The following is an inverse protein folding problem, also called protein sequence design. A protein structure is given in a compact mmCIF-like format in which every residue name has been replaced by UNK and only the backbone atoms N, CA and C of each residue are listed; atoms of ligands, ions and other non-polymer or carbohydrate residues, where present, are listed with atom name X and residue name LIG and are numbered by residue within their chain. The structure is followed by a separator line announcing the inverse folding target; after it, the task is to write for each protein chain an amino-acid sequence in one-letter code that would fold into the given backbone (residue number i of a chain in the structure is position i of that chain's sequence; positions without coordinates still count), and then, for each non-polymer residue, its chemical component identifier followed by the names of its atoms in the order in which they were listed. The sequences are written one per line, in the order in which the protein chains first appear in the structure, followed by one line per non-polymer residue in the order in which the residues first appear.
data_IF_221566697993
#
_entry.id   IF_221566697993
#
_cell.length_a   1.000
_cell.length_b   1.000
_cell.length_c   1.000
_cell.angle_alpha   90.00
_cell.angle_beta   90.00
_cell.angle_gamma   90.00
#
_symmetry.space_group_name_H-M   'P 1'
#
loop_
_entity.id
_entity.type
_entity.pdbx_description
1 polymer ?
#
# COMPACT_ATOMS: atom_id res chain seq x y z
N UNK A 1 30.94 3.54 -28.29
CA UNK A 1 30.89 4.67 -27.73
C UNK A 1 29.33 4.78 -27.21
N UNK A 2 29.37 4.22 -25.71
CA UNK A 2 28.07 3.75 -25.64
C UNK A 2 27.49 5.01 -25.09
N UNK A 3 25.93 5.51 -26.13
CA UNK A 3 25.86 6.81 -25.33
C UNK A 3 24.74 6.48 -24.47
N UNK A 4 25.51 7.43 -23.20
CA UNK A 4 24.51 7.57 -22.26
C UNK A 4 23.31 8.11 -22.04
N UNK A 5 22.56 7.26 -21.92
CA UNK A 5 20.67 7.65 -21.96
C UNK A 5 20.65 8.88 -21.00
N UNK A 6 20.49 9.89 -21.02
CA UNK A 6 19.90 11.34 -20.45
C UNK A 6 18.91 10.62 -19.60
N UNK A 7 19.03 10.59 -18.06
CA UNK A 7 17.61 10.24 -17.10
C UNK A 7 16.71 11.82 -17.87
N UNK A 8 15.48 10.75 -18.11
CA UNK A 8 14.45 11.69 -18.42
C UNK A 8 13.75 12.22 -16.93
N UNK A 9 13.55 13.42 -17.12
CA UNK A 9 12.86 14.56 -15.98
C UNK A 9 11.67 13.34 -15.52
N UNK A 10 12.00 13.69 -13.78
CA UNK A 10 11.02 12.93 -13.16
C UNK A 10 9.87 13.13 -13.12
N UNK A 11 9.57 14.17 -13.88
CA UNK A 11 7.76 14.43 -13.18
C UNK A 11 7.16 14.04 -14.31
N UNK A 12 7.94 13.73 -16.02
CA UNK A 12 7.31 13.20 -17.02
C UNK A 12 7.08 11.86 -17.02
N UNK A 13 7.79 10.93 -16.40
CA UNK A 13 7.61 9.74 -15.90
C UNK A 13 6.40 9.44 -14.74
N UNK A 14 5.78 9.90 -14.23
CA UNK A 14 4.40 9.76 -13.39
C UNK A 14 3.54 9.85 -14.34
N UNK A 15 3.36 10.69 -15.36
CA UNK A 15 2.14 11.22 -16.34
C UNK A 15 2.74 10.04 -17.29
N UNK A 16 3.42 9.56 -17.95
CA UNK A 16 4.06 8.27 -18.24
C UNK A 16 2.84 7.11 -18.04
N UNK A 17 3.44 7.01 -16.63
CA UNK A 17 3.15 5.89 -15.91
C UNK A 17 1.45 5.77 -15.95
N UNK A 18 0.77 6.92 -15.98
CA UNK A 18 -0.67 6.93 -16.01
C UNK A 18 -1.14 6.72 -17.15
N UNK A 19 -0.57 7.14 -18.37
CA UNK A 19 -1.19 7.33 -19.52
C UNK A 19 -0.84 5.40 -19.78
N UNK A 20 0.16 4.82 -19.33
CA UNK A 20 0.37 3.54 -19.94
C UNK A 20 -0.53 2.36 -18.64
N UNK A 21 -0.45 2.86 -17.74
CA UNK A 21 -1.69 2.07 -17.11
C UNK A 21 -2.88 2.15 -17.34
N UNK A 22 -3.55 3.26 -17.89
CA UNK A 22 -4.99 3.59 -18.61
C UNK A 22 -4.81 2.75 -19.80
N UNK A 23 -3.57 2.79 -21.09
CA UNK A 23 -4.13 2.72 -22.29
C UNK A 23 -3.89 0.77 -22.28
N UNK A 24 -3.29 0.27 -20.92
CA UNK A 24 -2.66 -1.51 -21.16
C UNK A 24 -3.72 -1.62 -20.58
N UNK A 25 -4.48 -1.43 -19.30
CA UNK A 25 -5.61 -1.69 -18.59
C UNK A 25 -4.63 -1.88 -16.94
N UNK A 26 -3.79 -1.44 -16.43
CA UNK A 26 -3.98 -1.66 -15.57
C UNK A 26 -4.37 -0.90 -14.71
N UNK A 27 -4.66 0.47 -14.62
CA UNK A 27 -5.45 1.15 -13.70
C UNK A 27 -6.37 2.33 -14.31
N UNK A 28 -7.66 2.35 -13.95
CA UNK A 28 -8.70 3.11 -14.25
C UNK A 28 -9.24 4.41 -13.35
N UNK A 29 -9.50 5.82 -13.82
CA UNK A 29 -10.04 6.11 -12.63
C UNK A 29 -11.23 5.80 -12.07
N UNK A 30 -11.48 5.82 -11.25
CA UNK A 30 -12.85 4.94 -10.69
C UNK A 30 -14.34 6.25 -11.19
N UNK A 31 -15.40 5.39 -11.53
CA UNK A 31 -16.00 6.00 -12.17
C UNK A 31 -16.24 6.94 -13.23
N UNK A 32 -15.23 6.51 -13.93
CA UNK A 32 -14.18 8.02 -15.23
C UNK A 32 -15.81 8.36 -16.03
N UNK A 33 -16.63 7.65 -16.32
CA UNK A 33 -17.77 7.96 -17.59
C UNK A 33 -18.80 8.86 -16.69
N UNK A 34 -18.72 9.10 -15.33
CA UNK A 34 -19.28 10.05 -14.62
C UNK A 34 -18.60 11.01 -13.80
N UNK A 35 -17.13 11.38 -14.83
CA UNK A 35 -16.19 12.21 -14.32
C UNK A 35 -15.57 11.73 -13.29
N UNK A 36 -15.33 11.19 -12.82
CA UNK A 36 -13.80 10.11 -11.88
C UNK A 36 -14.55 10.33 -10.32
N UNK A 37 -13.79 9.91 -9.68
CA UNK A 37 -14.43 9.76 -8.08
C UNK A 37 -12.41 10.18 -7.62
N UNK A 38 -12.41 11.27 -7.26
CA UNK A 38 -11.18 11.67 -6.52
C UNK A 38 -10.37 10.98 -5.88
N UNK A 39 -8.90 10.17 -6.05
CA UNK A 39 -8.58 9.54 -5.41
C UNK A 39 -8.96 7.98 -5.28
N UNK A 40 -9.73 7.52 -5.98
CA UNK A 40 -10.28 6.22 -5.91
C UNK A 40 -10.02 5.53 -7.76
N UNK A 41 -9.56 4.73 -7.65
CA UNK A 41 -9.26 3.88 -8.78
C UNK A 41 -9.50 2.41 -8.92
N UNK A 42 -9.87 1.85 -9.93
CA UNK A 42 -10.53 0.64 -10.74
C UNK A 42 -9.33 0.16 -11.37
N UNK A 43 -9.24 -1.07 -10.64
CA UNK A 43 -7.89 -1.94 -11.79
C UNK A 43 -8.21 -2.62 -12.90
N UNK A 44 -7.61 -2.79 -13.83
CA UNK A 44 -8.14 -3.29 -14.74
C UNK A 44 -7.77 -4.56 -15.37
N UNK A 45 -7.69 -5.00 -16.02
CA UNK A 45 -7.62 -6.62 -16.66
C UNK A 45 -5.86 -7.25 -15.89
N UNK A 46 -5.01 -6.31 -16.37
CA UNK A 46 -3.81 -6.65 -15.87
C UNK A 46 -3.30 -6.23 -14.69
N UNK A 47 -4.06 -4.89 -14.13
CA UNK A 47 -3.53 -4.52 -12.83
C UNK A 47 -4.42 -5.53 -11.43
N UNK A 48 -5.92 -6.03 -12.11
CA UNK A 48 -5.96 -6.95 -10.69
C UNK A 48 -5.05 -8.37 -10.83
N UNK A 49 -4.70 -8.64 -12.25
CA UNK A 49 -3.71 -10.05 -12.22
C UNK A 49 -2.03 -9.70 -11.31
N UNK A 50 -1.99 -8.26 -11.74
CA UNK A 50 -0.41 -8.32 -10.77
C UNK A 50 -0.75 -7.91 -9.55
N UNK A 51 -2.07 -7.51 -8.93
CA UNK A 51 -2.44 -7.17 -7.80
C UNK A 51 -2.27 -8.42 -6.98
N UNK A 52 -2.59 -9.47 -7.28
CA UNK A 52 -3.34 -10.74 -6.79
C UNK A 52 -1.98 -11.60 -6.63
N UNK A 53 -0.53 -11.18 -7.77
CA UNK A 53 0.46 -11.77 -7.73
C UNK A 53 1.24 -11.07 -6.97
N UNK A 54 1.40 -9.99 -6.28
CA UNK A 54 1.44 -9.60 -5.32
C UNK A 54 1.45 -9.54 -3.80
N UNK A 55 -0.08 -9.74 -3.64
CA UNK A 55 -0.64 -10.46 -2.00
C UNK A 55 -0.26 -11.40 -1.79
N UNK A 56 -0.61 -12.59 -3.15
CA UNK A 56 0.04 -13.68 -2.97
C UNK A 56 1.26 -14.32 -2.57
N UNK A 57 2.35 -13.66 -3.18
CA UNK A 57 3.42 -13.38 -2.56
C UNK A 57 4.08 -12.89 -1.32
N UNK A 58 2.63 -11.90 -1.09
CA UNK A 58 2.91 -10.84 0.63
C UNK A 58 2.63 -12.46 1.73
N UNK A 59 1.73 -12.83 0.99
CA UNK A 59 0.77 -13.85 2.33
C UNK A 59 2.00 -15.19 1.95
N UNK A 60 2.44 -15.44 0.95
CA UNK A 60 3.17 -16.54 0.74
C UNK A 60 4.22 -16.35 2.03
N UNK A 61 5.00 -15.56 1.91
CA UNK A 61 6.27 -14.51 2.68
C UNK A 61 5.93 -14.64 4.21
N UNK A 62 5.38 -13.78 4.60
CA UNK A 62 4.59 -13.34 5.69
C UNK A 62 3.86 -14.35 6.71
N UNK A 63 3.44 -15.64 6.03
CA UNK A 63 2.66 -16.66 6.82
C UNK A 63 2.80 -18.08 6.21
N UNK A 64 2.71 -18.44 4.90
CA UNK A 64 2.57 -19.73 4.35
C UNK A 64 4.58 -20.36 4.63
N UNK A 65 5.46 -19.65 4.59
CA UNK A 65 6.87 -20.28 4.23
C UNK A 65 7.56 -19.52 6.33
N UNK A 66 6.82 -19.45 6.98
CA UNK A 66 6.65 -19.15 8.34
C UNK A 66 6.11 -20.19 9.11
N UNK A 67 6.91 -20.54 10.74
CA UNK A 67 6.09 -21.34 11.38
C UNK A 67 5.80 -20.27 12.51
N UNK A 68 5.84 -18.89 12.88
CA UNK A 68 5.47 -18.27 13.60
C UNK A 68 4.75 -17.32 13.32
N UNK A 69 3.85 -17.25 11.86
CA UNK A 69 2.69 -16.37 11.94
C UNK A 69 1.32 -17.40 11.12
N UNK A 70 0.47 -16.36 12.24
CA UNK A 70 -0.86 -16.87 11.35
C UNK A 70 -1.80 -15.92 10.86
N UNK A 71 -2.28 -16.49 10.09
CA UNK A 71 -3.37 -15.50 9.38
C UNK A 71 -4.54 -15.55 9.77
N UNK A 72 -4.87 -14.57 9.69
CA UNK A 72 -7.16 -13.64 9.86
C UNK A 72 -7.29 -12.77 9.05
N UNK A 73 -8.69 -12.83 8.44
CA UNK A 73 -9.52 -11.78 8.22
C UNK A 73 -10.52 -11.31 8.84
N UNK A 74 -10.71 -9.99 9.44
CA UNK A 74 -11.41 -9.29 9.93
C UNK A 74 -12.52 -8.22 9.31
N UNK A 75 -13.59 -8.17 9.56
CA UNK A 75 -14.42 -7.40 8.78
C UNK A 75 -14.03 -5.92 8.71
N UNK A 76 -14.56 -4.97 8.01
CA UNK A 76 -14.04 -3.37 7.63
C UNK A 76 -15.31 -2.60 8.85
N UNK A 77 -16.39 -3.15 9.23
CA UNK A 77 -17.17 -2.74 10.13
C UNK A 77 -16.86 -3.20 11.15
N UNK A 78 -16.55 -2.42 11.84
CA UNK A 78 -16.24 -2.43 13.83
C UNK A 78 -16.76 -1.41 14.57
N UNK A 79 -17.18 -2.26 16.19
CA UNK A 79 -17.85 -1.94 16.90
C UNK A 79 -17.07 -0.27 16.75
N UNK A 80 -18.05 0.93 16.95
CA UNK A 80 -17.22 2.22 17.27
C UNK A 80 -16.22 2.15 18.69
N UNK A 81 -16.52 1.75 19.48
CA UNK A 81 -15.47 1.92 20.76
C UNK A 81 -13.95 0.99 20.15
N UNK A 82 -14.01 0.35 19.56
CA UNK A 82 -12.64 0.06 19.01
C UNK A 82 -11.75 1.01 18.49
N UNK A 83 -12.13 1.97 17.92
CA UNK A 83 -11.77 3.37 17.47
C UNK A 83 -11.61 3.97 18.30
N UNK A 84 -12.67 4.20 19.52
CA UNK A 84 -12.87 4.76 20.53
C UNK A 84 -11.50 4.94 21.25
N UNK A 85 -11.38 3.47 21.50
CA UNK A 85 -10.20 2.83 22.51
C UNK A 85 -9.02 3.36 21.45
N UNK A 86 -8.85 2.66 20.69
CA UNK A 86 -7.02 2.80 19.76
C UNK A 86 -7.03 4.67 19.79
N UNK A 87 -8.03 5.46 19.83
CA UNK A 87 -7.47 7.13 19.97
C UNK A 87 -7.74 7.71 18.32
N UNK A 88 -7.85 6.17 17.45
CA UNK A 88 -8.94 6.97 16.13
C UNK A 88 -9.72 7.95 16.45
N UNK A 89 -10.64 8.21 16.76
CA UNK A 89 -11.95 9.42 16.80
C UNK A 89 -10.98 10.23 17.32
N UNK A 90 -10.28 10.14 18.13
CA UNK A 90 -10.17 11.69 18.82
C UNK A 90 -8.59 11.99 17.86
N UNK A 91 -7.38 11.07 17.52
CA UNK A 91 -6.51 11.78 17.21
C UNK A 91 -6.55 11.56 15.77
N UNK A 92 -6.83 10.88 15.18
CA UNK A 92 -6.65 10.63 13.20
C UNK A 92 -6.93 11.53 12.93
N UNK A 93 -6.47 12.55 13.00
CA UNK A 93 -6.98 14.35 12.25
C UNK A 93 -6.00 14.76 11.54
N UNK A 94 -6.17 15.56 10.38
CA UNK A 94 -5.09 16.29 9.69
C UNK A 94 -5.66 17.64 9.52
N UNK A 95 -4.27 18.95 9.73
CA UNK A 95 -4.63 20.10 9.78
C UNK A 95 -5.39 20.72 8.58
N UNK A 96 -6.30 21.06 8.42
CA UNK A 96 -7.51 21.07 7.10
C UNK A 96 -8.03 22.78 7.13
N UNK A 97 -7.15 23.13 5.74
CA UNK A 97 -7.12 24.71 5.17
C UNK A 97 -8.40 24.76 4.23
N UNK A 98 -9.24 25.75 3.94
CA UNK A 98 -10.06 26.09 3.09
C UNK A 98 -9.65 27.26 2.17
N UNK A 99 -9.50 27.32 1.16
CA UNK A 99 -9.62 28.26 0.15
C UNK A 99 -10.62 28.86 -0.08
N UNK A 100 -10.87 30.49 0.62
CA UNK A 100 -11.86 31.61 0.04
C UNK A 100 -11.73 32.37 -1.07
N UNK A 101 -10.84 31.86 -2.13
CA UNK A 101 -11.02 32.25 -3.53
C UNK A 101 -11.37 31.46 -4.40
N UNK A 102 -11.15 31.84 -5.62
CA UNK A 102 -11.93 31.16 -6.62
C UNK A 102 -12.30 29.46 -6.77
N UNK A 103 -11.02 29.17 -6.49
CA UNK A 103 -10.58 27.38 -6.84
C UNK A 103 -11.72 26.90 -5.44
N UNK A 104 -12.28 27.46 -4.80
CA UNK A 104 -12.42 26.37 -3.10
C UNK A 104 -11.92 24.94 -2.97
N UNK A 105 -10.70 25.30 -3.35
CA UNK A 105 -9.99 24.09 -3.02
C UNK A 105 -9.27 24.11 -1.51
N UNK A 106 -9.24 22.37 -1.28
CA UNK A 106 -9.04 22.37 0.48
C UNK A 106 -7.16 21.96 0.40
N UNK A 107 -6.75 21.99 1.50
CA UNK A 107 -5.55 21.90 1.83
C UNK A 107 -5.09 21.19 2.89
N UNK A 108 -4.10 20.59 3.25
CA UNK A 108 -3.49 19.74 4.18
C UNK A 108 -2.53 21.48 4.42
N UNK A 109 -2.26 21.85 5.91
CA UNK A 109 -1.88 23.07 6.18
C UNK A 109 -0.71 22.97 6.22
N UNK A 110 0.14 21.84 6.97
CA UNK A 110 1.50 21.39 6.84
C UNK A 110 2.01 20.88 5.68
N UNK A 111 0.80 20.49 4.15
CA UNK A 111 2.03 20.49 3.21
C UNK A 111 1.88 21.53 2.23
N UNK A 112 1.55 22.28 2.39
CA UNK A 112 1.31 24.19 1.85
C UNK A 112 2.18 24.51 1.21
N UNK A 113 3.62 24.03 1.85
CA UNK A 113 4.53 24.33 1.19
C UNK A 113 5.19 23.59 0.18
N UNK A 114 5.05 22.34 0.14
CA UNK A 114 5.43 21.58 -1.23
C UNK A 114 4.15 21.98 -2.28
N UNK A 115 3.15 21.83 -1.84
CA UNK A 115 2.42 22.20 -2.29
C UNK A 115 2.34 23.42 -3.67
N UNK A 116 3.21 24.54 -3.07
CA UNK A 116 3.35 25.86 -3.77
C UNK A 116 4.87 25.52 -4.58
N UNK A 117 5.35 24.75 -4.05
CA UNK A 117 6.59 24.37 -5.01
C UNK A 117 6.92 23.41 -5.92
N UNK A 118 5.84 22.41 -5.68
CA UNK A 118 4.97 21.63 -7.12
C UNK A 118 4.17 22.49 -8.27
N UNK A 119 3.63 23.66 -7.81
CA UNK A 119 3.22 24.91 -8.35
C UNK A 119 3.97 25.66 -9.17
N UNK A 120 4.95 25.89 -8.63
CA UNK A 120 5.95 26.47 -9.45
C UNK A 120 6.17 27.80 -8.35
N UNK A 121 5.42 27.74 -7.48
CA UNK A 121 5.15 29.28 -6.26
C UNK A 121 6.76 28.88 -5.38
N UNK A 122 7.22 30.02 -4.77
CA UNK A 122 7.61 29.67 -3.69
C UNK A 122 7.01 29.09 -2.53
N UNK A 123 8.14 28.04 -1.37
CA UNK A 123 7.48 27.50 -0.59
C UNK A 123 6.41 28.40 0.61
N UNK A 124 6.77 29.90 0.39
CA UNK A 124 6.54 30.64 1.62
C UNK A 124 5.64 31.83 1.40
N UNK A 125 4.92 31.51 -0.01
CA UNK A 125 4.04 32.45 -0.76
C UNK A 125 3.11 31.97 -0.37
N UNK A 126 2.27 33.49 0.27
CA UNK A 126 1.01 33.73 1.00
C UNK A 126 0.04 33.17 0.18
N UNK A 127 -1.08 32.56 0.87
CA UNK A 127 -2.28 31.64 0.31
C UNK A 127 -2.38 30.36 -0.41
N UNK A 128 -2.88 30.36 -1.26
CA UNK A 128 -3.80 29.34 -1.77
C UNK A 128 -2.68 28.96 -3.00
N UNK A 129 -2.34 27.49 -2.60
CA UNK A 129 -1.28 27.03 -3.65
C UNK A 129 -1.26 27.14 -5.20
N UNK A 130 -3.46 27.11 -5.34
CA UNK A 130 -3.85 27.06 -6.74
C UNK A 130 -3.71 28.51 -7.24
N UNK A 131 -4.49 29.21 -6.52
CA UNK A 131 -5.16 30.30 -7.24
C UNK A 131 -4.56 31.62 -6.53
N UNK A 132 -3.65 31.48 -5.31
CA UNK A 132 -3.18 32.41 -4.56
C UNK A 132 -4.49 33.44 -3.46
N UNK A 133 -5.33 32.62 -3.28
CA UNK A 133 -6.62 33.36 -2.91
C UNK A 133 -6.56 32.97 -1.37
N UNK A 134 -7.06 33.65 -0.25
CA UNK A 134 -6.63 33.45 1.00
C UNK A 134 -6.97 32.17 1.44
N UNK A 135 -6.75 31.75 2.81
CA UNK A 135 -6.96 30.24 3.02
C UNK A 135 -7.93 30.78 4.55
N UNK A 136 -8.77 29.86 5.10
CA UNK A 136 -9.30 30.04 6.49
C UNK A 136 -8.01 29.54 7.20
N UNK A 137 -8.51 29.87 9.02
CA UNK A 137 -7.59 28.83 10.27
C UNK A 137 -7.63 28.23 9.76
N UNK A 138 -6.55 26.48 10.32
CA UNK A 138 -6.69 25.39 10.63
C UNK A 138 -7.29 25.63 11.12
N UNK A 139 -8.52 23.99 10.85
CA UNK A 139 -9.29 22.86 12.17
C UNK A 139 -8.65 21.65 11.61
N UNK A 140 -9.00 20.93 12.79
CA UNK A 140 -8.02 19.41 12.87
C UNK A 140 -9.20 18.66 12.04
N UNK A 141 -9.20 17.85 11.28
CA UNK A 141 -10.35 17.25 10.40
C UNK A 141 -9.90 15.49 10.19
N UNK A 142 -11.09 14.92 10.92
CA UNK A 142 -10.93 13.53 11.16
C UNK A 142 -11.13 12.71 10.02
N UNK A 143 -9.88 11.62 9.68
CA UNK A 143 -9.53 11.21 8.43
C UNK A 143 -10.29 9.89 8.38
N UNK A 144 -11.41 9.26 9.59
CA UNK A 144 -11.75 8.33 8.96
C UNK A 144 -13.22 8.90 8.27
N UNK A 145 -13.94 7.66 7.42
CA UNK A 145 -15.01 7.86 6.70
C UNK A 145 -16.03 7.09 8.26
N UNK A 146 -17.55 7.60 7.84
CA UNK A 146 -18.33 6.91 8.40
C UNK A 146 -19.01 6.53 8.08
N UNK A 147 -20.40 6.06 8.63
CA UNK A 147 -21.83 5.39 7.94
C UNK A 147 -22.34 4.92 9.04
N UNK A 148 -23.61 4.63 8.57
CA UNK A 148 -24.81 4.20 9.62
C UNK A 148 -25.42 2.43 9.43
N UNK A 149 -25.01 2.11 10.30
CA UNK A 149 -25.72 0.49 10.82
C UNK A 149 -27.08 0.29 10.96
N UNK A 150 -27.94 -0.01 10.19
CA UNK A 150 -29.60 0.11 10.32
C UNK A 150 -30.38 1.30 9.49
N UNK A 151 -31.56 0.89 9.79
CA UNK A 151 -33.02 1.58 8.80
C UNK A 151 -32.24 3.54 9.85
N UNK A 152 -31.78 3.92 10.42
CA UNK A 152 -32.04 4.82 10.99
C UNK A 152 -30.33 5.68 11.27
N UNK A 153 -30.64 6.68 10.62
CA UNK A 153 -29.27 7.45 10.74
C UNK A 153 -29.26 8.54 12.06
N UNK A 154 -28.44 7.80 13.07
CA UNK A 154 -28.86 8.62 14.79
C UNK A 154 -27.21 8.14 15.05
N UNK A 155 -26.98 9.06 16.17
CA UNK A 155 -25.38 8.21 16.69
C UNK A 155 -24.85 6.87 17.96
N UNK A 156 -26.29 6.40 17.52
CA UNK A 156 -26.21 5.18 18.05
C UNK A 156 -26.29 4.00 16.62
N UNK A 157 -26.32 4.66 15.79
CA UNK A 157 -25.84 3.29 14.30
C UNK A 157 -24.96 4.10 13.61
N UNK A 158 -24.22 5.35 14.21
CA UNK A 158 -22.77 5.66 13.59
C UNK A 158 -21.75 4.66 13.91
N UNK A 159 -20.93 4.12 12.58
CA UNK A 159 -20.06 3.23 12.53
C UNK A 159 -18.86 3.54 12.03
N UNK A 160 -17.43 3.20 11.35
CA UNK A 160 -16.47 3.75 10.93
C UNK A 160 -16.07 2.73 10.10
N UNK A 161 -15.90 2.91 8.97
CA UNK A 161 -15.19 2.16 7.91
C UNK A 161 -13.29 2.40 8.35
N UNK A 162 -12.66 1.47 8.95
CA UNK A 162 -11.45 0.97 9.19
C UNK A 162 -10.53 1.97 8.37
N UNK A 163 -9.30 3.17 8.61
CA UNK A 163 -8.24 3.48 8.72
C UNK A 163 -6.96 2.33 8.15
N UNK A 164 -7.02 1.05 9.37
CA UNK A 164 -6.11 0.41 8.94
C UNK A 164 -6.14 -1.05 9.54
N UNK A 165 -5.61 -2.24 8.98
CA UNK A 165 -6.13 -3.80 9.41
C UNK A 165 -5.81 -3.91 10.97
N UNK A 166 -4.79 -3.12 11.66
CA UNK A 166 -4.14 -3.44 12.70
C UNK A 166 -5.11 -3.87 14.37
N UNK A 167 -5.92 -2.94 14.22
CA UNK A 167 -6.85 -3.10 15.25
C UNK A 167 -8.20 -4.44 15.16
N UNK A 168 -8.57 -4.92 13.78
CA UNK A 168 -8.76 -6.40 13.93
C UNK A 168 -8.00 -7.56 14.48
N UNK A 169 -6.90 -7.27 14.14
CA UNK A 169 -5.74 -8.40 15.02
C UNK A 169 -5.67 -8.60 16.59
N UNK A 170 -5.55 -7.34 17.31
CA UNK A 170 -5.25 -6.60 18.50
C UNK A 170 -6.73 -7.34 19.13
N UNK A 171 -7.75 -6.45 18.68
CA UNK A 171 -9.38 -7.22 19.26
C UNK A 171 -9.39 -9.39 19.43
N UNK A 172 -8.74 -9.71 18.44
CA UNK A 172 -9.09 -11.06 18.18
C UNK A 172 -7.77 -11.65 18.51
N UNK A 173 -6.39 -11.42 19.49
CA UNK A 173 -5.46 -11.67 19.59
C UNK A 173 -5.89 -12.91 20.83
N UNK A 174 -6.76 -12.83 21.74
CA UNK A 174 -7.40 -14.27 22.63
C UNK A 174 -7.92 -15.00 21.53
N UNK A 175 -8.25 -15.22 21.22
CA UNK A 175 -8.92 -15.66 20.01
C UNK A 175 -7.71 -16.48 19.20
N UNK A 176 -7.48 -15.99 18.92
CA UNK A 176 -6.07 -16.46 17.81
C UNK A 176 -5.27 -17.66 19.26
N UNK A 177 -4.37 -16.75 20.14
CA UNK A 177 -3.81 -17.58 21.26
C UNK A 177 -4.52 -18.69 21.31
N UNK A 178 -6.00 -18.54 21.59
CA UNK A 178 -6.47 -19.51 22.42
C UNK A 178 -6.59 -21.03 21.56
N UNK A 179 -6.94 -20.42 20.02
CA UNK A 179 -7.27 -21.41 18.91
C UNK A 179 -6.28 -22.20 18.30
N UNK A 180 -4.79 -21.52 18.19
CA UNK A 180 -3.51 -22.08 18.06
C UNK A 180 -2.36 -22.45 18.88
N UNK A 181 -2.32 -22.19 20.07
CA UNK A 181 -1.92 -22.19 21.26
C UNK A 181 -0.26 -21.81 20.47
N UNK A 182 -0.20 -21.04 19.90
CA UNK A 182 0.95 -20.05 19.89
C UNK A 182 1.65 -19.65 20.93
N UNK A 183 2.75 -19.96 21.08
CA UNK A 183 3.67 -19.19 22.12
C UNK A 183 4.44 -18.09 21.58
N UNK A 184 4.94 -17.41 22.56
CA UNK A 184 5.85 -16.09 22.22
C UNK A 184 6.93 -16.15 21.70
N UNK A 185 7.74 -15.74 20.35
CA UNK A 185 7.17 -14.79 19.90
C UNK A 185 6.08 -15.23 18.85
N UNK A 186 5.26 -14.81 17.92
CA UNK A 186 4.34 -15.25 17.45
C UNK A 186 3.79 -13.70 16.49
N UNK A 187 3.39 -13.87 15.31
CA UNK A 187 2.65 -12.85 13.94
C UNK A 187 1.41 -13.32 14.57
N UNK A 188 0.35 -12.17 13.81
CA UNK A 188 -0.82 -12.22 13.32
C UNK A 188 -0.91 -11.26 11.91
N UNK A 189 -1.26 -11.70 10.81
CA UNK A 189 -0.56 -11.05 9.76
C UNK A 189 -2.51 -11.11 8.69
N UNK A 190 -3.16 -9.79 8.05
CA UNK A 190 -4.24 -9.71 7.43
C UNK A 190 -3.47 -8.99 6.32
N UNK A 191 -4.26 -8.98 5.36
CA UNK A 191 -4.61 -8.25 4.41
C UNK A 191 -6.26 -7.73 4.19
N UNK A 192 -6.18 -6.47 3.52
CA UNK A 192 -7.76 -6.35 2.85
C UNK A 192 -7.86 -4.54 2.99
N UNK A 193 -9.17 -4.21 3.07
CA UNK A 193 -9.41 -2.64 2.28
C UNK A 193 -9.14 -1.91 3.85
N UNK A 194 -8.74 -0.43 3.68
CA UNK A 194 -8.32 0.42 4.48
C UNK A 194 -9.07 1.53 3.62
N UNK A 195 -8.74 2.37 4.45
CA UNK A 195 -9.87 3.91 4.32
C UNK A 195 -9.01 5.36 4.84
N UNK A 196 -9.07 5.53 4.29
CA UNK A 196 -8.66 6.98 4.63
C UNK A 196 -9.54 8.71 3.63
N UNK A 197 -9.52 9.51 4.26
CA UNK A 197 -10.50 10.99 4.34
C UNK A 197 -9.55 11.45 3.76
N UNK A 198 -8.45 11.06 2.83
CA UNK A 198 -7.11 11.81 2.62
C UNK A 198 -7.86 13.45 2.07
N UNK A 199 -7.38 14.24 2.52
CA UNK A 199 -7.38 16.08 2.53
C UNK A 199 -7.04 15.96 0.87
N UNK A 200 -5.48 16.17 0.65
CA UNK A 200 -4.83 16.75 -0.22
C UNK A 200 -4.22 15.07 -1.36
N UNK A 201 -5.00 14.52 -1.90
CA UNK A 201 -4.77 13.03 -2.87
C UNK A 201 -3.68 13.64 -3.82
N UNK A 202 -3.17 13.05 -4.12
CA UNK A 202 -1.92 13.11 -5.27
C UNK A 202 -0.93 12.06 -5.44
N UNK A 203 -0.32 12.07 -6.47
CA UNK A 203 0.81 11.71 -7.18
C UNK A 203 0.29 9.94 -7.67
N UNK A 204 -0.57 10.11 -8.60
CA UNK A 204 -1.28 9.07 -8.92
C UNK A 204 -2.25 8.18 -7.94
N UNK A 205 -1.98 6.84 -7.47
CA UNK A 205 -2.17 5.77 -7.06
C UNK A 205 -1.20 5.65 -5.54
N UNK A 206 -0.67 6.52 -5.28
CA UNK A 206 0.52 6.80 -4.49
C UNK A 206 -0.23 7.25 -2.93
N UNK A 207 -1.44 8.13 -2.94
CA UNK A 207 -1.81 8.69 -2.14
C UNK A 207 -3.70 8.55 -2.17
N UNK A 208 -4.47 7.69 -1.79
CA UNK A 208 -5.58 7.06 -2.31
C UNK A 208 -6.23 7.17 -0.61
N UNK A 209 -8.25 7.32 -1.25
CA UNK A 209 -8.94 7.18 0.07
C UNK A 209 -9.19 5.80 0.14
N UNK A 210 -9.12 4.54 -0.73
CA UNK A 210 -9.98 3.63 -0.71
C UNK A 210 -8.34 2.83 -0.98
N UNK A 211 -7.90 1.97 -0.10
CA UNK A 211 -6.80 1.04 -0.43
C UNK A 211 -6.85 -0.41 0.26
N UNK A 212 -5.85 -0.67 -0.34
CA UNK A 212 -5.57 -2.41 0.27
C UNK A 212 -4.43 -2.44 1.25
N UNK A 213 -4.57 -2.41 2.46
CA UNK A 213 -3.12 -2.71 3.28
C UNK A 213 -2.71 -4.20 3.36
N UNK A 214 -1.44 -4.44 3.61
CA UNK A 214 -1.23 -5.42 3.94
C UNK A 214 -0.14 -5.53 5.35
N UNK A 215 -0.67 -5.66 6.92
CA UNK A 215 -0.25 -5.87 7.76
C UNK A 215 0.10 -6.89 8.78
N UNK A 216 1.08 -6.58 9.22
CA UNK A 216 1.43 -7.87 10.23
C UNK A 216 1.79 -7.42 11.87
N UNK A 217 0.53 -7.91 12.51
CA UNK A 217 0.91 -7.62 14.24
C UNK A 217 2.22 -8.60 14.68
N UNK A 218 3.37 -8.65 15.13
CA UNK A 218 4.48 -9.55 15.76
C UNK A 218 4.53 -9.16 16.88
N UNK A 219 3.55 -9.97 18.31
CA UNK A 219 3.61 -9.90 19.99
C UNK A 219 4.95 -10.80 20.14
N UNK A 220 5.65 -10.65 20.85
CA UNK A 220 6.55 -10.05 21.63
C UNK A 220 7.17 -10.10 23.10
N UNK A 221 8.27 -10.60 23.51
CA UNK A 221 8.00 -10.34 25.63
C UNK A 221 8.60 -8.83 25.06
N UNK A 222 8.06 -7.69 26.45
CA UNK A 222 8.69 -6.75 26.65
C UNK A 222 10.56 -7.06 26.68
N UNK A 223 11.08 -6.08 26.55
CA UNK A 223 12.68 -5.90 26.52
C UNK A 223 13.13 -6.60 25.50
N UNK A 224 12.47 -6.92 24.36
CA UNK A 224 13.31 -7.99 23.16
C UNK A 224 12.52 -7.18 21.71
N UNK A 225 11.71 -6.43 21.89
CA UNK A 225 11.41 -5.46 21.24
C UNK A 225 12.08 -4.55 19.84
N UNK A 226 13.22 -4.08 20.54
CA UNK A 226 14.19 -3.77 19.35
C UNK A 226 14.98 -4.42 18.68
N UNK A 227 15.07 -6.16 19.43
CA UNK A 227 15.46 -6.77 18.47
C UNK A 227 15.06 -7.35 17.32
N UNK A 228 13.47 -7.65 17.68
CA UNK A 228 12.42 -7.44 16.57
C UNK A 228 12.32 -6.51 15.42
N UNK A 229 12.26 -5.44 16.10
CA UNK A 229 12.02 -4.57 15.30
C UNK A 229 13.27 -4.40 14.16
N UNK A 230 14.20 -4.62 14.20
CA UNK A 230 15.38 -4.38 14.02
C UNK A 230 15.63 -5.88 12.33
N UNK A 231 15.03 -6.74 13.32
CA UNK A 231 14.80 -7.72 12.70
C UNK A 231 13.84 -7.49 11.31
N UNK A 232 12.69 -7.53 11.48
CA UNK A 232 11.65 -7.14 10.89
C UNK A 232 11.89 -5.95 9.75
N UNK A 233 12.41 -5.20 10.12
CA UNK A 233 13.12 -3.87 9.10
C UNK A 233 13.74 -4.86 7.80
N UNK A 234 14.88 -5.24 8.61
CA UNK A 234 15.45 -6.01 7.53
C UNK A 234 14.97 -7.09 6.38
N UNK A 235 14.18 -8.25 7.10
CA UNK A 235 13.45 -8.72 6.20
C UNK A 235 12.64 -8.42 5.61
N UNK A 236 11.71 -7.37 6.11
CA UNK A 236 11.30 -6.48 5.08
C UNK A 236 11.49 -6.01 3.82
N UNK A 237 12.94 -5.13 4.26
CA UNK A 237 13.26 -4.54 3.27
C UNK A 237 14.00 -5.65 1.91
N UNK A 238 14.61 -6.90 2.62
CA UNK A 238 15.39 -7.98 1.77
C UNK A 238 13.83 -8.35 1.05
N UNK A 239 12.67 -8.79 1.58
CA UNK A 239 11.47 -9.28 1.00
C UNK A 239 11.41 -8.33 -0.69
N UNK A 240 11.64 -6.96 -0.46
CA UNK A 240 11.33 -5.55 -1.83
C UNK A 240 12.22 -5.92 -2.60
N UNK A 241 13.52 -6.31 -1.96
CA UNK A 241 14.94 -6.73 -3.34
C UNK A 241 15.04 -7.79 -3.72
N UNK A 242 14.53 -9.44 -3.03
CA UNK A 242 15.05 -10.62 -3.13
C UNK A 242 13.88 -11.04 -3.75
N UNK A 243 12.73 -10.84 -2.99
CA UNK A 243 11.42 -11.56 -3.64
C UNK A 243 10.63 -10.46 -5.06
N UNK A 244 10.64 -9.11 -4.43
CA UNK A 244 9.64 -8.31 -5.36
C UNK A 244 10.36 -8.17 -6.46
N UNK A 245 11.71 -7.94 -6.02
CA UNK A 245 12.81 -7.69 -7.55
C UNK A 245 13.49 -6.33 -7.32
N UNK A 246 12.85 -5.39 -6.38
CA UNK A 246 13.11 -3.65 -6.38
C UNK A 246 14.84 -3.94 -6.58
N UNK A 247 14.97 -2.77 -7.23
CA UNK A 247 16.94 -2.73 -7.19
C UNK A 247 17.39 -1.46 -5.90
N UNK A 248 18.21 -2.42 -5.05
CA UNK A 248 18.23 -1.71 -3.79
C UNK A 248 18.51 -0.22 -3.95
N UNK A 249 19.77 0.53 -5.16
CA UNK A 249 19.74 1.24 -5.45
C UNK A 249 19.10 2.68 -5.03
N UNK A 250 17.41 2.40 -5.36
CA UNK A 250 16.24 2.93 -4.78
C UNK A 250 15.00 2.65 -4.10
N UNK A 251 16.40 1.64 -2.96
CA UNK A 251 15.31 1.55 -1.43
C UNK A 251 16.51 2.59 -0.26
N UNK A 252 15.90 2.46 0.24
CA UNK A 252 16.78 3.16 1.50
C UNK A 252 15.99 2.28 3.16
N UNK A 253 16.42 2.30 4.46
CA UNK A 253 15.57 1.98 5.70
C UNK A 253 16.08 3.55 6.10
N UNK A 254 15.09 4.07 6.48
CA UNK A 254 14.93 5.22 6.68
C UNK A 254 14.11 5.29 8.26
N UNK A 255 14.96 5.35 10.16
CA UNK A 255 14.48 5.66 11.09
C UNK A 255 14.16 6.84 11.19
N UNK A 256 12.76 7.22 12.11
CA UNK A 256 11.88 8.29 12.12
C UNK A 256 13.26 9.27 13.59
N UNK A 257 12.57 10.13 13.14
CA UNK A 257 13.04 11.12 14.36
C UNK A 257 12.47 11.20 15.79
N UNK A 258 12.78 11.58 16.64
CA UNK A 258 12.38 11.42 17.94
C UNK A 258 10.68 12.34 17.83
N UNK A 259 11.22 13.42 17.02
CA UNK A 259 9.91 14.49 16.66
C UNK A 259 8.57 13.76 15.59
N UNK A 260 9.03 12.31 14.89
CA UNK A 260 8.08 12.29 14.00
C UNK A 260 7.54 11.04 14.52
N UNK A 261 8.07 10.04 15.39
CA UNK A 261 7.81 9.09 16.50
C UNK A 261 6.29 9.27 16.99
N UNK A 262 5.34 8.29 16.44
CA UNK A 262 4.25 8.61 17.27
C UNK A 262 3.98 8.19 18.97
N UNK A 263 3.22 8.44 19.75
CA UNK A 263 3.20 9.11 21.12
C UNK A 263 3.46 7.66 21.91
N UNK A 264 3.05 6.51 20.62
CA UNK A 264 3.27 4.98 21.84
C UNK A 264 4.32 3.73 21.03
N UNK A 265 5.10 4.94 20.03
CA UNK A 265 6.17 4.14 19.44
C UNK A 265 7.71 4.48 20.09
N UNK A 266 8.40 3.39 20.20
CA UNK A 266 10.20 3.67 20.90
C UNK A 266 10.60 3.33 19.96
N UNK A 267 10.25 3.18 18.28
CA UNK A 267 10.98 2.97 17.13
C UNK A 267 10.38 2.81 16.31
N UNK A 268 10.38 3.48 15.15
CA UNK A 268 9.69 3.21 13.54
C UNK A 268 10.59 3.62 12.69
N UNK A 269 10.53 2.60 11.77
CA UNK A 269 11.62 2.58 10.43
C UNK A 269 10.43 2.96 9.39
N UNK A 270 10.93 3.37 8.15
CA UNK A 270 10.20 3.42 6.80
C UNK A 270 11.66 2.66 5.70
N UNK A 271 10.94 1.85 5.12
CA UNK A 271 11.50 1.52 4.03
C UNK A 271 10.88 2.47 3.03
N UNK A 272 11.61 3.02 2.68
CA UNK A 272 11.59 4.51 1.64
C UNK A 272 12.02 4.36 0.24
N UNK A 273 11.16 4.48 -0.86
CA UNK A 273 11.90 4.24 -2.54
C UNK A 273 11.78 5.41 -2.69
N UNK A 274 13.02 5.67 -3.63
CA UNK A 274 13.30 6.94 -4.43
C UNK A 274 12.06 6.95 -5.87
N UNK A 275 10.73 7.62 -5.35
CA UNK A 275 9.75 7.67 -6.63
C UNK A 275 10.59 8.87 -7.56
N UNK A 276 9.84 9.16 -8.79
CA UNK A 276 10.33 10.14 -9.72
C UNK A 276 10.34 11.31 -9.00
N UNK A 277 8.82 11.39 -7.97
CA UNK A 277 8.30 13.04 -7.27
C UNK A 277 9.55 13.17 -5.52
N UNK A 278 10.62 12.03 -5.34
CA UNK A 278 11.37 12.03 -4.20
C UNK A 278 11.23 10.59 -3.63
N UNK A 279 11.90 10.73 -2.20
CA UNK A 279 11.86 9.97 -1.06
C UNK A 279 10.63 9.51 -0.39
N UNK A 280 9.74 8.32 -0.60
CA UNK A 280 8.58 8.47 -0.25
C UNK A 280 8.26 6.85 0.47
N UNK A 281 7.88 6.82 1.79
CA UNK A 281 7.74 5.97 2.31
C UNK A 281 6.91 4.62 1.35
N UNK A 282 7.33 3.35 1.25
CA UNK A 282 6.87 2.07 0.70
C UNK A 282 6.50 1.15 2.10
N UNK A 283 6.86 1.04 2.49
CA UNK A 283 6.30 0.11 4.11
C UNK A 283 7.02 0.80 5.20
N UNK A 284 6.39 0.99 6.04
CA UNK A 284 6.76 1.33 7.92
C UNK A 284 6.61 -0.10 8.56
N UNK A 285 7.67 0.32 9.50
CA UNK A 285 7.99 -0.74 10.47
C UNK A 285 8.12 -0.23 11.80
N UNK A 286 6.77 -0.05 12.59
CA UNK A 286 6.98 0.03 14.14
C UNK A 286 6.85 -0.74 15.27
N UNK A 287 7.62 -0.11 16.41
CA UNK A 287 7.67 -0.86 18.09
C UNK A 287 6.35 0.24 18.53
N UNK A 288 5.34 -0.91 18.54
CA UNK A 288 4.52 -0.20 19.43
C UNK A 288 4.45 -0.41 20.70
N UNK A 289 5.08 -1.06 21.35
CA UNK A 289 5.20 -1.35 22.33
C UNK A 289 4.21 -2.21 23.07
N UNK A 290 3.30 -1.84 24.41
CA UNK A 290 1.95 -2.39 24.69
C UNK A 290 0.68 -1.61 24.28
N UNK A 291 1.12 -0.86 24.11
CA UNK A 291 0.13 0.35 23.65
C UNK A 291 -1.08 -0.33 23.29
N UNK A 292 -1.88 -0.95 22.21
CA UNK A 292 -2.60 -1.64 21.35
C UNK A 292 -3.33 -2.50 22.57
N UNK A 293 -2.88 -3.26 22.72
CA UNK A 293 -3.29 -4.69 23.78
C UNK A 293 -4.12 -3.85 25.17
N UNK A 294 -3.07 -3.30 25.50
CA UNK A 294 -3.38 -2.05 26.47
C UNK A 294 -4.58 -1.52 27.02
N UNK A 295 -4.37 -0.51 25.85
CA UNK A 295 -5.66 0.43 25.45
C UNK A 295 -6.94 -0.38 25.21
N UNK A 296 -7.30 -1.50 24.64
CA UNK A 296 -7.99 -2.51 24.25
C UNK A 296 -8.63 -3.48 25.69
N UNK A 297 -7.77 -3.28 26.34
CA UNK A 297 -8.07 -4.63 27.85
C UNK A 297 -8.60 -3.26 28.54
N UNK A 298 -7.89 -1.98 28.75
CA UNK A 298 -8.57 -0.95 29.98
C UNK A 298 -10.01 -0.90 29.63
N UNK A 299 -10.37 -0.65 28.20
CA UNK A 299 -11.19 0.29 27.62
C UNK A 299 -12.89 -1.03 27.54
N UNK A 300 -11.85 -2.91 27.19
CA UNK A 300 -12.89 -3.92 26.83
C UNK A 300 -13.35 -4.66 28.31
N UNK A 301 -12.47 -4.25 29.14
CA UNK A 301 -12.66 -4.78 30.60
C UNK A 301 -12.17 -6.59 30.23
N UNK A 302 -11.30 -6.64 28.97
CA UNK A 302 -10.97 -8.36 29.02
C UNK A 302 -9.69 -8.18 29.46
N UNK A 303 -9.16 -9.32 29.81
CA UNK A 303 -8.07 -9.64 29.80
C UNK A 303 -7.09 -9.57 28.23
N UNK A 304 -6.44 -9.12 28.54
CA UNK A 304 -5.50 -9.67 27.08
C UNK A 304 -3.77 -9.61 27.56
N UNK A 305 -3.85 -9.69 28.81
CA UNK A 305 -2.04 -10.75 28.80
C UNK A 305 -2.09 -11.85 28.36
N UNK A 306 -1.51 -12.36 28.38
CA UNK A 306 0.06 -13.43 28.11
C UNK A 306 0.42 -13.92 28.71
N UNK A 307 0.28 -15.25 29.16
CA UNK A 307 1.05 -16.10 30.16
C UNK A 307 2.09 -17.04 30.04
N UNK A 308 3.64 -16.60 30.01
CA UNK A 308 4.49 -17.39 29.45
C UNK A 308 4.75 -18.49 30.43
N UNK A 309 5.01 -19.70 29.96
CA UNK A 309 4.87 -20.99 30.45
C UNK A 309 6.25 -20.93 31.01
N UNK A 310 7.64 -20.67 30.20
CA UNK A 310 8.67 -20.48 30.32
C UNK A 310 9.31 -19.88 31.98
N UNK A 311 8.40 -18.36 31.79
CA UNK A 311 9.45 -17.48 32.78
C UNK A 311 7.96 -17.77 33.96
N UNK A 312 7.17 -18.28 33.61
CA UNK A 312 6.23 -18.65 34.55
C UNK A 312 5.61 -16.69 34.92
N UNK A 313 5.37 -15.84 33.86
CA UNK A 313 5.00 -14.58 34.24
C UNK A 313 3.67 -14.34 33.29
N UNK A 314 2.90 -13.36 34.08
CA UNK A 314 1.88 -12.67 33.14
C UNK A 314 2.06 -10.85 32.57
N UNK A 315 2.17 -11.05 31.24
CA UNK A 315 2.74 -9.69 30.99
C UNK A 315 1.48 -9.25 29.46
N UNK A 316 1.43 -8.20 28.93
CA UNK A 316 1.30 -7.51 27.65
C UNK A 316 2.45 -7.56 26.91
N UNK A 317 2.13 -8.66 26.07
CA UNK A 317 3.02 -8.40 24.66
C UNK A 317 3.56 -7.12 24.33
N UNK A 318 4.61 -6.76 24.00
CA UNK A 318 4.94 -5.62 22.78
C UNK A 318 4.57 -5.96 21.66
N UNK A 319 4.21 -5.62 20.76
CA UNK A 319 3.80 -5.46 19.15
C UNK A 319 5.14 -4.75 18.22
N UNK A 320 5.39 -5.31 17.29
CA UNK A 320 6.11 -4.92 15.94
C UNK A 320 5.03 -5.05 14.93
N UNK A 321 5.17 -3.92 14.28
CA UNK A 321 3.79 -3.84 12.93
C UNK A 321 5.00 -3.71 11.99
N UNK A 322 4.87 -3.93 10.51
CA UNK A 322 5.14 -4.15 9.79
C UNK A 322 4.28 -3.91 8.70
N UNK A 323 3.41 -2.61 8.40
CA UNK A 323 2.23 -2.20 7.35
C UNK A 323 3.04 -1.95 6.11
N UNK A 324 1.93 -2.45 5.11
CA UNK A 324 2.56 -1.72 3.30
C UNK A 324 1.41 -1.67 2.95
N UNK A 325 0.85 -0.49 2.06
CA UNK A 325 0.07 -0.16 1.48
C UNK A 325 0.02 -1.70 -0.17
N UNK A 326 -0.91 -2.76 -0.60
CA UNK A 326 -0.68 -2.66 -1.63
C UNK A 326 -0.71 -1.71 -2.98
N UNK A 327 -1.23 -0.86 -3.28
CA UNK A 327 -0.74 0.18 -3.87
C UNK A 327 0.40 0.60 -3.96
N UNK A 328 0.96 1.01 -3.05
CA UNK A 328 2.46 1.44 -2.73
C UNK A 328 3.41 0.67 -3.61
N UNK A 329 3.32 -0.82 -3.26
CA UNK A 329 4.52 -2.31 -3.69
C UNK A 329 3.57 -1.74 -5.62
N UNK A 330 2.85 -1.78 -6.10
CA UNK A 330 2.18 -1.73 -6.99
C UNK A 330 3.01 -0.69 -8.36
N UNK A 331 2.35 0.89 -7.82
CA UNK A 331 3.69 1.61 -8.55
C UNK A 331 5.05 1.88 -8.26
N UNK A 332 5.79 1.56 -7.19
CA UNK A 332 6.85 1.28 -6.84
C UNK A 332 7.71 -0.22 -8.03
N UNK A 333 6.89 -1.00 -8.28
CA UNK A 333 7.15 -1.71 -9.26
C UNK A 333 7.14 -1.46 -10.57
N UNK A 334 6.17 -0.68 -10.94
CA UNK A 334 5.43 0.03 -12.52
C UNK A 334 7.07 1.49 -12.12
N UNK A 335 7.39 1.77 -11.36
CA UNK A 335 8.57 2.70 -11.05
C UNK A 335 9.76 2.44 -11.74
N UNK A 336 9.76 1.35 -11.24
CA UNK A 336 11.44 0.51 -11.11
C UNK A 336 11.28 -0.25 -12.12
N UNK A 337 10.65 -1.00 -13.00
CA UNK A 337 10.20 -1.48 -14.29
C UNK A 337 10.31 -1.44 -15.46
N UNK A 338 10.08 0.76 -15.16
CA UNK A 338 9.86 1.53 -16.45
C UNK A 338 10.99 1.74 -16.88
N UNK A 339 11.09 1.26 -18.44
CA UNK A 339 12.31 1.52 -19.41
C UNK A 339 11.76 2.34 -20.84
N UNK A 340 11.99 2.81 -21.13
CA UNK A 340 12.76 3.21 -22.86
C UNK A 340 13.77 2.65 -23.39
N UNK A 341 13.63 2.22 -24.33
CA UNK A 341 14.27 1.63 -25.48
C UNK A 341 14.50 2.42 -26.50
N UNK A 342 15.81 2.55 -27.53
CA UNK A 342 16.00 2.66 -29.20
C UNK A 342 16.17 1.32 -29.80
N UNK A 343 15.38 1.30 -30.30
CA UNK A 343 15.77 -0.47 -30.96
C UNK A 343 15.22 0.10 -32.56
N UNK A 344 16.36 -0.40 -33.35
CA UNK A 344 16.22 -0.27 -34.79
C UNK A 344 15.61 1.49 -35.32
N UNK A 345 15.66 2.61 -34.66
CA UNK A 345 15.32 3.61 -34.66
C UNK A 345 14.14 3.91 -33.83
N UNK A 346 13.49 2.94 -33.36
CA UNK A 346 11.99 3.53 -32.69
C UNK A 346 11.89 3.43 -31.08
N UNK A 347 11.27 3.97 -30.79
CA UNK A 347 11.71 3.92 -29.14
C UNK A 347 10.73 3.17 -28.69
N UNK A 348 10.69 1.81 -27.82
CA UNK A 348 9.94 0.99 -27.12
C UNK A 348 9.90 1.44 -25.57
N UNK A 349 8.88 1.22 -24.67
CA UNK A 349 8.76 1.18 -23.75
C UNK A 349 8.36 -0.29 -23.24
N UNK A 350 9.65 -0.37 -21.96
CA UNK A 350 9.01 -2.06 -21.75
C UNK A 350 9.04 -1.76 -19.99
N UNK A 351 8.19 -2.76 -19.46
CA UNK A 351 8.23 -3.14 -18.13
C UNK A 351 8.90 -4.24 -18.09
N UNK A 352 10.24 -3.77 -17.31
CA UNK A 352 10.96 -5.07 -16.56
C UNK A 352 10.60 -5.25 -15.48
N UNK A 353 9.40 -6.04 -15.11
CA UNK A 353 9.19 -6.58 -13.92
C UNK A 353 9.61 -8.03 -13.20
N UNK A 354 9.52 -8.39 -12.17
CA UNK A 354 9.43 -10.00 -12.10
C UNK A 354 8.63 -10.74 -12.62
N UNK A 355 9.04 -11.76 -13.06
CA UNK A 355 8.61 -12.66 -13.72
C UNK A 355 7.24 -13.35 -12.79
N UNK A 356 7.43 -13.04 -11.34
CA UNK A 356 6.06 -13.39 -10.42
C UNK A 356 5.09 -12.49 -10.29
N UNK A 357 5.35 -11.43 -10.92
CA UNK A 357 4.14 -10.32 -10.54
C UNK A 357 3.99 -9.87 -11.75
N UNK A 358 4.30 -10.36 -13.18
CA UNK A 358 4.16 -9.83 -14.15
C UNK A 358 2.67 -10.41 -14.67
N UNK A 359 1.96 -9.46 -14.85
CA UNK A 359 -0.17 -9.84 -15.13
C UNK A 359 -0.25 -10.96 -16.19
N UNK A 360 0.94 -10.89 -17.24
CA UNK A 360 1.12 -11.74 -18.05
C UNK A 360 2.40 -12.56 -18.05
N UNK A 361 2.48 -13.93 -17.46
CA UNK A 361 3.94 -14.32 -17.20
C UNK A 361 4.31 -15.12 -18.75
N UNK A 362 3.17 -15.80 -19.49
CA UNK A 362 3.42 -16.33 -20.93
C UNK A 362 2.38 -16.13 -21.97
N UNK A 363 3.10 -15.03 -22.83
CA UNK A 363 2.66 -14.77 -24.03
C UNK A 363 2.89 -15.85 -25.29
N UNK A 364 1.58 -16.54 -25.82
CA UNK A 364 1.72 -17.31 -27.01
C UNK A 364 1.25 -17.02 -28.60
N UNK A 365 1.68 -16.71 -29.17
CA UNK A 365 1.75 -15.52 -30.45
C UNK A 365 2.29 -16.49 -31.58
N UNK A 366 1.25 -16.73 -32.26
CA UNK A 366 1.62 -17.84 -33.59
C UNK A 366 2.02 -16.93 -34.39
N UNK A 367 3.06 -17.68 -35.65
CA UNK A 367 3.51 -16.58 -36.63
C UNK A 367 3.05 -16.33 -37.57
N UNK A 368 1.48 -17.35 -37.88
CA UNK A 368 1.17 -16.63 -38.91
C UNK A 368 -0.81 -16.98 -38.44
N UNK A 369 -1.56 -16.46 -39.27
CA UNK A 369 -3.35 -17.12 -39.16
C UNK A 369 -3.46 -18.58 -39.41
N UNK A 370 -2.74 -19.79 -40.25
CA UNK A 370 -2.75 -20.35 -40.20
C UNK A 370 -3.17 -21.55 -39.52
N UNK A 371 -3.97 -22.84 -40.34
CA UNK A 371 -4.53 -23.45 -38.98
C UNK A 371 -3.52 -24.28 -38.18
N UNK A 372 -2.81 -24.91 -38.90
CA UNK A 372 -1.39 -25.41 -38.45
C UNK A 372 -0.52 -25.35 -37.93
N UNK A 373 -0.47 -23.47 -37.29
CA UNK A 373 0.27 -22.91 -36.21
C UNK A 373 -0.66 -22.44 -35.28
N UNK A 374 -2.07 -22.30 -35.57
CA UNK A 374 -3.18 -21.27 -34.17
C UNK A 374 -3.52 -22.76 -33.55
N UNK A 375 -3.84 -23.43 -34.43
CA UNK A 375 -4.27 -25.16 -33.60
C UNK A 375 -3.15 -25.28 -32.76
N UNK A 376 -1.93 -25.24 -33.02
CA UNK A 376 -0.92 -25.79 -31.96
C UNK A 376 -0.44 -24.59 -31.02
N UNK A 377 -0.47 -23.48 -31.09
CA UNK A 377 -0.30 -22.44 -30.35
C UNK A 377 -1.70 -22.66 -29.39
N UNK A 378 -2.92 -22.30 -29.59
CA UNK A 378 -3.82 -22.99 -28.58
C UNK A 378 -3.92 -23.85 -28.10
N UNK A 379 -2.95 -25.20 -27.90
CA UNK A 379 -2.21 -26.15 -27.88
C UNK A 379 -1.78 -26.18 -26.46
N UNK A 380 -0.62 -25.39 -26.77
CA UNK A 380 0.36 -25.17 -26.29
C UNK A 380 0.14 -24.12 -25.06
N UNK A 381 -0.90 -23.54 -25.32
CA UNK A 381 -1.50 -21.96 -24.62
C UNK A 381 -2.46 -22.55 -23.35
N UNK A 382 -2.99 -23.66 -23.83
CA UNK A 382 -4.00 -24.39 -23.20
C UNK A 382 -3.29 -25.50 -21.71
N UNK A 383 -2.31 -26.36 -22.57
CA UNK A 383 -1.45 -26.76 -21.72
C UNK A 383 -0.55 -25.84 -20.20
N UNK A 384 -0.04 -24.70 -21.10
CA UNK A 384 0.37 -23.70 -19.76
C UNK A 384 -0.89 -22.96 -19.14
N UNK A 385 -1.82 -22.63 -19.27
CA UNK A 385 -2.65 -22.50 -18.12
C UNK A 385 -2.78 -22.49 -16.92
N UNK A 386 -2.69 -23.79 -16.58
CA UNK A 386 -2.69 -24.51 -15.56
C UNK A 386 -1.90 -24.13 -14.32
N UNK A 387 -0.35 -23.45 -15.14
CA UNK A 387 0.70 -23.64 -14.37
C UNK A 387 1.14 -22.24 -14.50
N UNK A 388 0.39 -21.21 -15.65
CA UNK A 388 0.54 -19.53 -15.60
C UNK A 388 -0.08 -19.21 -15.78
N UNK A 389 -0.29 -17.43 -15.66
CA UNK A 389 -0.90 -16.51 -16.01
C UNK A 389 -0.54 -16.09 -17.62
N UNK A 390 -1.36 -16.80 -18.98
CA UNK A 390 -1.42 -16.80 -20.24
C UNK A 390 -1.76 -15.78 -20.89
N UNK A 391 -1.25 -15.33 -22.27
CA UNK A 391 -2.07 -14.95 -22.92
C UNK A 391 -1.71 -15.00 -24.46
N UNK A 392 -2.97 -15.46 -25.46
CA UNK A 392 -2.70 -15.57 -26.91
C UNK A 392 -3.14 -14.58 -27.54
N UNK A 393 -2.20 -14.18 -28.98
CA UNK A 393 -2.60 -13.09 -29.76
C UNK A 393 -2.20 -13.41 -30.81
N UNK A 394 -3.11 -13.41 -32.22
CA UNK A 394 -3.06 -13.89 -33.39
C UNK A 394 -3.16 -12.63 -34.27
N UNK A 395 -3.39 -11.29 -33.43
CA UNK A 395 -3.82 -10.18 -34.36
C UNK A 395 -2.68 -9.59 -34.61
N UNK A 396 -2.67 -8.87 -35.66
CA UNK A 396 -1.88 -7.79 -36.52
C UNK A 396 -0.56 -8.64 -36.72
N UNK A 397 0.81 -7.94 -37.20
CA UNK A 397 2.05 -8.56 -37.22
C UNK A 397 2.50 -9.06 -35.92
N UNK A 398 3.34 -10.03 -35.78
CA UNK A 398 4.23 -10.57 -34.72
C UNK A 398 5.43 -9.38 -34.16
N UNK A 399 5.29 -8.57 -35.05
CA UNK A 399 6.09 -7.21 -34.46
C UNK A 399 5.53 -6.25 -33.38
N UNK A 400 4.36 -6.07 -34.07
CA UNK A 400 2.96 -5.50 -33.12
C UNK A 400 2.78 -6.39 -32.00
N UNK A 401 2.69 -7.55 -31.76
CA UNK A 401 2.17 -8.41 -30.61
C UNK A 401 3.59 -8.36 -29.89
N UNK A 402 4.57 -8.59 -30.58
CA UNK A 402 5.79 -8.31 -29.51
C UNK A 402 6.34 -6.54 -28.67
N UNK A 403 5.22 -5.64 -29.07
CA UNK A 403 5.42 -4.73 -28.66
C UNK A 403 4.10 -4.22 -27.86
N UNK A 404 3.17 -5.41 -28.01
CA UNK A 404 2.34 -5.24 -26.73
C UNK A 404 2.76 -5.83 -25.49
N UNK A 405 3.48 -6.92 -25.37
CA UNK A 405 4.10 -7.76 -24.47
C UNK A 405 4.94 -6.94 -23.95
#
# INVERSE_FOLDING_TARGET
MVAETKPVSNADTIEKLVSLCKQRGFVYPSSEIYGGLNAVYDFGPLGVRMRRNIRERWWRHMVDLRDDVEGIETAILMNPQVWEASGHVQGFTDPLVDCTGTCRKRWREDHLAAEREARGKPADAVGCPECGGPLTAARQFNLMFKTFVGPVEDAAALVWLRPETAQGMFVNFPNVVNSTRRRLPFGIAQYGKGFRNEISPGNFIFRLREFELMEMEFFCKPGTDLEWHEYWCNERLNWHIDVMGVRHANLRLRAHEKTELSHYSTATSDIEYRFPFGWGELEGCADRTDYDLKTHMEHSGRDLTFFDTESNERYIPYVIEPAVGLERIFITLLCDSYEEEEVRGERRVVLRLHADVAPVQVAVLPLSKKAELTEQARRIEHHLRGLFSTEYDETQSIGRRYRRQ
#
